data_IF_262409580284
#
_entry.id   IF_262409580284
#
_cell.length_a   1.000
_cell.length_b   1.000
_cell.length_c   1.000
_cell.angle_alpha   90.00
_cell.angle_beta   90.00
_cell.angle_gamma   90.00
#
_symmetry.space_group_name_H-M   'P 1'
#
loop_
_entity.id
_entity.type
_entity.pdbx_description
1 polymer ?
#
# COMPACT_ATOMS: atom_id res chain seq x y z
N UNK A 1 -23.26 -13.17 -23.96
CA UNK A 1 -22.69 -13.20 -22.97
C UNK A 1 -21.59 -13.10 -22.82
N UNK A 2 -20.70 -12.00 -22.67
CA UNK A 2 -20.94 -11.01 -21.19
C UNK A 2 -21.00 -10.09 -21.25
N UNK A 3 -21.59 -9.66 -19.65
CA UNK A 3 -21.84 -8.03 -19.51
C UNK A 3 -20.49 -7.73 -18.20
N UNK A 4 -19.50 -8.29 -18.66
CA UNK A 4 -18.35 -9.03 -16.86
C UNK A 4 -17.58 -8.00 -17.39
N UNK A 5 -16.90 -7.08 -16.36
CA UNK A 5 -15.88 -6.78 -16.41
C UNK A 5 -14.64 -7.33 -17.10
N UNK A 6 -14.23 -6.31 -17.84
CA UNK A 6 -12.72 -7.13 -18.66
C UNK A 6 -11.63 -6.15 -18.02
N UNK A 7 -11.70 -5.05 -17.27
CA UNK A 7 -10.78 -4.97 -16.20
C UNK A 7 -10.76 -4.55 -14.93
N UNK A 8 -10.33 -4.09 -14.02
CA UNK A 8 -10.44 -3.56 -12.50
C UNK A 8 -11.08 -2.16 -12.90
N UNK A 9 -12.34 -1.36 -11.53
CA UNK A 9 -12.58 -0.51 -11.84
C UNK A 9 -11.66 0.67 -11.25
N UNK A 10 -12.12 2.09 -11.61
CA UNK A 10 -11.62 3.10 -11.54
C UNK A 10 -11.14 2.89 -9.54
N UNK A 11 -11.81 2.52 -9.01
CA UNK A 11 -11.91 3.18 -7.86
C UNK A 11 -11.13 1.55 -6.93
N UNK A 12 -10.74 0.38 -7.73
CA UNK A 12 -10.11 -0.09 -7.06
C UNK A 12 -8.40 -0.11 -7.71
N UNK A 13 -8.37 0.78 -9.21
CA UNK A 13 -7.05 1.10 -9.59
C UNK A 13 -6.55 2.28 -8.63
N UNK A 14 -7.38 3.10 -7.79
CA UNK A 14 -7.24 4.42 -7.30
C UNK A 14 -7.18 3.79 -5.95
N UNK A 15 -7.32 2.52 -5.22
CA UNK A 15 -7.21 2.65 -4.23
C UNK A 15 -5.67 1.46 -4.25
N UNK A 16 -5.32 0.80 -4.86
CA UNK A 16 -4.04 0.26 -5.42
C UNK A 16 -2.60 1.75 -5.32
N UNK A 17 -3.18 3.05 -5.95
CA UNK A 17 -1.89 3.61 -5.88
C UNK A 17 -2.14 4.05 -4.52
N UNK A 18 -3.02 5.02 -4.09
CA UNK A 18 -3.09 5.14 -2.53
C UNK A 18 -1.82 4.77 -1.69
N UNK A 19 -1.32 3.33 -1.48
CA UNK A 19 -0.49 2.99 -0.67
C UNK A 19 0.82 3.14 -1.08
N UNK A 20 1.25 3.50 -2.44
CA UNK A 20 2.29 3.87 -3.14
C UNK A 20 3.03 5.36 -2.69
N UNK A 21 1.80 6.11 -2.88
CA UNK A 21 1.98 7.30 -2.72
C UNK A 21 1.90 7.65 -0.67
N UNK A 22 1.78 6.41 -0.08
CA UNK A 22 2.00 6.32 1.67
C UNK A 22 3.05 6.50 1.84
N UNK A 23 3.46 4.97 1.28
CA UNK A 23 4.87 4.70 1.16
C UNK A 23 5.86 5.56 0.84
N UNK A 24 6.02 6.22 -0.27
CA UNK A 24 7.00 7.29 -0.85
C UNK A 24 7.03 8.24 0.59
N UNK A 25 5.76 8.70 0.84
CA UNK A 25 5.66 9.80 1.81
C UNK A 25 6.41 9.17 3.05
N UNK A 26 6.32 8.04 3.50
CA UNK A 26 7.12 7.22 4.50
C UNK A 26 8.90 7.34 4.25
N UNK A 27 9.19 7.11 3.12
CA UNK A 27 10.66 7.22 2.55
C UNK A 27 11.20 8.93 3.10
N UNK A 28 10.23 9.81 2.41
CA UNK A 28 10.76 10.99 2.68
C UNK A 28 10.21 11.69 4.10
N UNK A 29 9.85 11.24 5.23
CA UNK A 29 9.66 11.58 6.48
C UNK A 29 10.95 11.12 7.08
N UNK A 30 11.28 10.16 6.82
CA UNK A 30 12.26 9.19 7.44
C UNK A 30 13.46 9.79 7.08
N UNK A 31 13.49 10.47 5.67
CA UNK A 31 15.23 10.72 5.16
C UNK A 31 15.84 9.42 4.60
N UNK A 32 14.90 8.75 4.31
CA UNK A 32 15.31 7.45 3.44
C UNK A 32 15.77 6.03 4.68
N UNK A 33 15.09 6.62 6.21
CA UNK A 33 15.06 5.25 6.85
C UNK A 33 16.72 5.80 7.00
N UNK A 34 16.56 7.25 7.44
CA UNK A 34 18.13 7.68 8.56
C UNK A 34 18.07 7.16 9.83
N UNK A 35 18.47 6.99 10.85
CA UNK A 35 19.29 6.78 12.16
C UNK A 35 18.82 7.93 12.54
N UNK A 36 19.07 9.23 12.01
CA UNK A 36 19.24 10.38 12.79
C UNK A 36 18.71 11.54 11.68
N UNK A 37 17.57 11.09 11.17
CA UNK A 37 16.52 12.15 10.34
C UNK A 37 16.70 13.65 10.85
N UNK A 38 16.89 14.48 9.71
CA UNK A 38 17.29 15.81 10.15
C UNK A 38 16.45 16.91 9.74
N UNK A 39 15.54 16.20 8.40
CA UNK A 39 14.88 17.16 7.91
C UNK A 39 13.23 17.76 8.02
N UNK A 40 12.40 16.33 9.37
CA UNK A 40 11.22 16.03 9.77
C UNK A 40 11.96 15.83 11.58
N UNK A 41 11.56 16.86 12.08
CA UNK A 41 11.45 16.62 13.74
C UNK A 41 10.24 15.34 14.00
N UNK A 42 10.54 14.50 15.20
CA UNK A 42 9.77 13.63 15.82
C UNK A 42 8.43 14.50 15.99
N UNK A 43 7.16 14.16 15.78
CA UNK A 43 6.83 12.98 15.32
C UNK A 43 6.52 12.48 14.04
N UNK A 44 7.13 13.66 13.21
CA UNK A 44 6.74 13.80 11.61
C UNK A 44 7.61 12.58 11.08
N UNK A 45 8.58 12.45 11.65
CA UNK A 45 9.95 11.28 11.06
C UNK A 45 9.90 9.89 11.85
N UNK A 46 8.76 9.87 13.23
CA UNK A 46 8.94 8.34 13.76
C UNK A 46 7.63 7.68 13.88
N UNK A 47 6.30 8.71 14.01
CA UNK A 47 5.24 8.52 14.69
C UNK A 47 4.42 8.19 12.85
N UNK A 48 3.89 9.54 12.30
CA UNK A 48 3.41 9.51 10.86
C UNK A 48 3.54 8.92 9.89
N UNK A 49 4.74 8.30 10.09
CA UNK A 49 5.36 7.33 9.07
C UNK A 49 4.49 5.99 9.18
N UNK A 50 4.79 5.40 9.90
CA UNK A 50 4.00 4.60 10.89
C UNK A 50 2.33 4.80 10.72
N UNK A 51 1.82 5.71 10.91
CA UNK A 51 0.61 5.91 11.01
C UNK A 51 0.14 5.82 9.21
N UNK A 52 1.31 6.19 8.33
CA UNK A 52 0.94 6.19 6.99
C UNK A 52 0.93 4.70 6.24
N UNK A 53 1.51 3.59 6.91
CA UNK A 53 2.31 2.22 6.47
C UNK A 53 0.68 1.82 6.80
N UNK A 54 0.09 2.10 8.06
CA UNK A 54 -1.11 1.26 8.46
C UNK A 54 -2.16 1.50 7.80
N UNK A 55 -2.72 2.56 6.54
CA UNK A 55 -3.03 3.57 6.11
C UNK A 55 -2.71 2.86 4.81
N UNK A 56 -1.71 2.55 4.12
CA UNK A 56 -1.04 2.06 2.96
C UNK A 56 -1.79 0.30 3.20
N UNK A 57 -1.62 -0.61 4.34
CA UNK A 57 -1.87 -1.75 4.45
C UNK A 57 -3.56 -1.53 3.97
N UNK A 58 -3.92 -1.05 4.74
CA UNK A 58 -5.86 -1.03 5.21
C UNK A 58 -6.11 -0.61 3.27
N UNK A 59 -6.01 0.54 2.86
CA UNK A 59 -6.17 0.89 1.09
C UNK A 59 -5.74 -0.43 0.32
N UNK A 60 -5.02 -1.16 0.67
CA UNK A 60 -3.77 -2.32 -0.12
C UNK A 60 -5.43 -3.41 -0.09
N UNK A 61 -5.60 -3.87 1.07
CA UNK A 61 -6.54 -4.56 1.68
C UNK A 61 -8.10 -4.88 1.00
N UNK A 62 -8.64 -3.45 0.80
CA UNK A 62 -10.25 -2.67 0.43
C UNK A 62 -9.63 -2.73 -1.25
N UNK A 63 -8.39 -2.57 -1.46
CA UNK A 63 -8.12 -2.84 -3.42
C UNK A 63 -7.99 -4.29 -3.56
N UNK A 64 -7.47 -5.17 -2.88
CA UNK A 64 -7.82 -6.40 -2.84
C UNK A 64 -8.84 -7.19 -2.68
N UNK A 65 -9.76 -6.91 -2.19
CA UNK A 65 -11.30 -7.16 -1.71
C UNK A 65 -12.27 -6.75 -3.28
N UNK A 66 -12.14 -5.87 -3.62
CA UNK A 66 -12.67 -4.99 -5.09
C UNK A 66 -12.25 -5.55 -5.95
N UNK A 67 -11.03 -5.85 -6.06
CA UNK A 67 -10.56 -6.53 -6.76
C UNK A 67 -10.51 -8.55 -7.25
N UNK A 68 -10.92 -8.81 -6.29
CA UNK A 68 -11.57 -10.59 -6.14
C UNK A 68 -13.12 -10.10 -6.31
N UNK A 69 -13.51 -9.09 -6.33
CA UNK A 69 -15.59 -8.77 -6.18
C UNK A 69 -15.59 -8.52 -7.50
N UNK A 70 -15.16 -7.83 -8.21
CA UNK A 70 -14.64 -7.23 -9.68
C UNK A 70 -14.31 -8.77 -10.70
N UNK A 71 -13.81 -9.52 -10.15
CA UNK A 71 -13.12 -10.63 -11.12
C UNK A 71 -13.97 -10.97 -12.29
N UNK A 72 -14.25 -11.63 -12.89
CA UNK A 72 -15.15 -12.05 -14.22
C UNK A 72 -14.55 -13.25 -13.85
N UNK A 73 -15.73 -14.31 -13.53
CA UNK A 73 -15.97 -15.54 -13.48
C UNK A 73 -15.76 -16.10 -14.68
N UNK A 74 -16.23 -15.78 -15.77
CA UNK A 74 -15.77 -16.74 -17.53
C UNK A 74 -15.21 -15.41 -18.54
N UNK A 75 -14.72 -14.03 -18.22
CA UNK A 75 -13.71 -13.53 -18.73
C UNK A 75 -12.60 -13.20 -18.75
N UNK A 76 -11.29 -12.59 -18.88
CA UNK A 76 -10.18 -12.44 -18.49
C UNK A 76 -10.29 -12.09 -16.80
N UNK A 77 -9.25 -13.14 -16.59
CA UNK A 77 -8.83 -12.97 -14.77
C UNK A 77 -7.34 -11.99 -14.49
N UNK A 78 -6.56 -12.63 -15.69
CA UNK A 78 -5.40 -11.55 -15.59
C UNK A 78 -4.97 -10.26 -15.34
N UNK A 79 -5.56 -9.40 -15.66
CA UNK A 79 -6.06 -7.98 -14.80
C UNK A 79 -6.27 -7.75 -13.38
N UNK A 80 -7.53 -8.39 -12.94
CA UNK A 80 -7.54 -8.35 -11.60
C UNK A 80 -6.27 -9.21 -10.54
N UNK A 81 -5.52 -10.43 -11.36
CA UNK A 81 -4.63 -10.84 -10.18
C UNK A 81 -3.54 -10.40 -10.50
N UNK A 82 -2.76 -9.45 -11.50
CA UNK A 82 -1.87 -8.50 -11.61
C UNK A 82 -2.14 -7.30 -9.85
N UNK A 83 -3.51 -6.91 -10.34
CA UNK A 83 -3.50 -6.07 -8.62
C UNK A 83 -3.97 -6.65 -7.80
N UNK A 84 -4.04 -7.73 -7.25
CA UNK A 84 -4.27 -8.77 -6.17
C UNK A 84 -2.75 -8.66 -5.61
N UNK A 85 -2.00 -9.07 -6.58
CA UNK A 85 -0.66 -9.88 -6.33
C UNK A 85 0.54 -8.45 -5.52
N UNK A 86 -0.14 -7.50 -6.88
CA UNK A 86 0.59 -6.25 -6.44
C UNK A 86 -0.02 -5.43 -4.91
N UNK A 87 -1.45 -6.10 -4.27
CA UNK A 87 -1.59 -5.20 -3.43
C UNK A 87 -0.92 -6.04 -1.84
N UNK A 88 -1.28 -7.45 -2.04
CA UNK A 88 -0.28 -8.09 -1.31
C UNK A 88 1.42 -8.01 -1.18
N UNK A 89 1.97 -7.41 -1.76
CA UNK A 89 2.98 -7.25 -1.95
C UNK A 89 3.44 -6.00 -1.04
N UNK A 90 2.94 -4.88 -1.36
CA UNK A 90 2.41 -3.74 -0.70
C UNK A 90 2.12 -4.33 0.52
N UNK A 91 1.09 -4.66 1.01
CA UNK A 91 1.07 -5.24 2.40
C UNK A 91 1.90 -5.69 2.85
N UNK A 92 3.00 -6.93 2.43
CA UNK A 92 4.57 -7.72 3.23
C UNK A 92 4.93 -6.52 3.07
N UNK A 93 5.56 -5.89 2.23
CA UNK A 93 6.28 -4.24 2.58
C UNK A 93 5.93 -3.73 3.01
N UNK A 94 5.17 -2.81 3.03
CA UNK A 94 4.28 -1.84 4.70
C UNK A 94 4.95 -2.83 5.96
N UNK A 95 4.76 -4.07 6.23
CA UNK A 95 4.80 -4.85 7.25
C UNK A 95 6.12 -4.68 7.67
N UNK A 96 7.29 -4.88 6.63
CA UNK A 96 8.68 -4.95 6.75
C UNK A 96 9.05 -3.44 6.91
N UNK A 97 8.33 -2.38 6.29
CA UNK A 97 8.75 -1.11 6.50
C UNK A 97 8.24 -0.81 8.31
N UNK A 98 7.20 -1.05 8.87
CA UNK A 98 6.88 -0.82 10.06
C UNK A 98 7.60 -1.32 10.96
N UNK A 99 8.14 -2.51 11.08
CA UNK A 99 9.28 -3.67 11.90
C UNK A 99 10.51 -2.72 11.65
N UNK A 100 10.70 -1.83 10.73
CA UNK A 100 12.11 -1.60 10.35
C UNK A 100 12.13 0.37 11.26
N UNK A 101 10.97 1.01 11.00
CA UNK A 101 10.93 1.64 12.05
C UNK A 101 10.70 1.41 13.10
N UNK A 102 9.88 0.49 13.70
CA UNK A 102 9.84 0.75 15.41
C UNK A 102 11.16 0.28 15.98
N UNK A 103 11.83 -0.93 14.97
CA UNK A 103 13.62 -0.87 15.39
C UNK A 103 14.62 0.58 15.47
N UNK A 104 14.61 1.07 14.33
CA UNK A 104 14.90 1.97 14.36
C UNK A 104 14.65 3.63 15.32
N UNK A 105 13.72 3.84 15.69
CA UNK A 105 12.97 4.83 16.21
C UNK A 105 12.94 4.92 17.51
N UNK A 106 12.28 3.63 17.52
CA UNK A 106 12.05 2.95 19.39
C UNK A 106 12.52 2.33 20.07
N UNK A 107 13.42 1.26 19.70
CA UNK A 107 14.34 0.37 20.33
C UNK A 107 16.07 1.06 20.32
#
# INVERSE_FOLDING_TARGET
MSWEKKFPGMLTLSLMFIPIVMIAATFILTDYFSVNPTTYPPPFNSIVPLILLVIAIISAVVSYITAKDEEPEWGPQLPFKIVEAIDIAIIVLSIMLIVLLITIYFI
#
